data_IF_429624929897
#
_entry.id   IF_429624929897
#
_cell.length_a   1.000
_cell.length_b   1.000
_cell.length_c   1.000
_cell.angle_alpha   90.00
_cell.angle_beta   90.00
_cell.angle_gamma   90.00
#
_symmetry.space_group_name_H-M   'P 1'
#
loop_
_entity.id
_entity.type
_entity.pdbx_description
1 polymer ?
#
# COMPACT_ATOMS: atom_id res chain seq x y z
N UNK A 1 -13.32 8.13 -10.07
CA UNK A 1 -13.96 9.63 -9.89
C UNK A 1 -13.61 10.12 -8.72
N UNK A 2 -13.16 11.38 -8.51
CA UNK A 2 -13.77 12.57 -7.23
C UNK A 2 -15.04 12.84 -7.55
N UNK A 3 -15.81 12.85 -6.77
CA UNK A 3 -17.47 12.86 -6.84
C UNK A 3 -17.74 14.41 -6.45
N UNK A 4 -17.06 15.44 -6.13
CA UNK A 4 -16.71 16.94 -6.13
C UNK A 4 -16.38 17.45 -7.66
N UNK A 5 -15.36 16.97 -8.10
CA UNK A 5 -14.88 17.55 -8.85
C UNK A 5 -14.82 17.18 -10.52
N UNK A 6 -15.31 15.72 -10.21
CA UNK A 6 -15.61 15.00 -11.45
C UNK A 6 -14.33 14.25 -11.85
N UNK A 7 -13.34 14.91 -11.38
CA UNK A 7 -11.53 14.47 -12.11
C UNK A 7 -11.72 12.97 -11.84
N UNK A 8 -10.84 12.07 -12.75
CA UNK A 8 -10.49 10.90 -12.55
C UNK A 8 -9.16 10.83 -11.69
N UNK A 9 -9.09 9.81 -10.24
CA UNK A 9 -7.75 10.22 -9.63
C UNK A 9 -6.80 8.52 -9.69
N UNK A 10 -8.04 7.62 -10.33
CA UNK A 10 -7.38 6.23 -10.46
C UNK A 10 -7.54 5.89 -12.06
N UNK A 11 -6.93 5.31 -11.96
CA UNK A 11 -7.13 4.80 -14.03
C UNK A 11 -6.32 3.32 -13.44
N UNK A 12 -6.53 2.30 -14.54
CA UNK A 12 -6.43 1.01 -14.80
C UNK A 12 -6.02 1.34 -16.06
N UNK A 13 -4.36 0.92 -16.47
CA UNK A 13 -3.55 1.17 -17.49
C UNK A 13 -2.93 0.00 -17.95
N UNK A 14 -3.19 -0.73 -19.07
CA UNK A 14 -2.96 -2.38 -19.37
C UNK A 14 -1.18 -2.82 -19.59
N UNK A 15 -0.59 -1.65 -19.23
CA UNK A 15 1.09 -1.63 -19.11
C UNK A 15 1.52 -2.26 -17.96
N UNK A 16 0.48 -2.27 -16.40
CA UNK A 16 0.85 -3.13 -15.35
C UNK A 16 0.48 -4.61 -15.14
N UNK A 17 0.02 -4.86 -16.82
CA UNK A 17 -0.60 -6.16 -15.94
C UNK A 17 0.44 -7.12 -16.21
N UNK A 18 0.46 -8.44 -15.79
CA UNK A 18 1.50 -9.31 -16.12
C UNK A 18 0.55 -10.38 -16.62
N UNK A 19 1.27 -11.05 -17.69
CA UNK A 19 0.83 -12.16 -18.31
C UNK A 19 0.54 -13.83 -16.97
N UNK A 20 1.68 -13.82 -16.48
CA UNK A 20 1.09 -14.53 -15.19
C UNK A 20 1.02 -14.21 -13.82
N UNK A 21 -0.24 -13.70 -13.61
CA UNK A 21 -0.58 -13.28 -12.61
C UNK A 21 -0.65 -14.02 -11.33
N UNK A 22 -0.32 -13.86 -10.12
CA UNK A 22 -1.12 -14.80 -8.99
C UNK A 22 -2.51 -14.22 -8.57
N UNK A 23 -3.53 -14.88 -8.33
CA UNK A 23 -4.39 -14.24 -7.97
C UNK A 23 -4.66 -14.41 -6.45
N UNK A 24 -3.74 -15.21 -5.97
CA UNK A 24 -3.78 -14.81 -4.41
C UNK A 24 -2.63 -15.41 -3.78
N UNK A 25 -1.84 -14.38 -2.64
CA UNK A 25 -0.54 -15.02 -1.52
C UNK A 25 -1.12 -15.16 -0.44
N UNK A 26 -1.22 -16.14 0.49
CA UNK A 26 -1.83 -16.33 1.92
C UNK A 26 -0.25 -17.00 2.61
N UNK A 27 0.44 -16.53 3.41
CA UNK A 27 1.03 -17.09 4.21
C UNK A 27 0.97 -17.67 5.48
N UNK A 28 1.36 -19.16 5.68
CA UNK A 28 1.52 -19.64 7.04
C UNK A 28 2.53 -19.66 7.82
N UNK A 29 2.60 -18.03 9.34
CA UNK A 29 3.55 -18.14 9.70
C UNK A 29 3.93 -19.30 11.34
N UNK A 30 2.92 -20.25 10.95
CA UNK A 30 3.09 -21.32 12.20
C UNK A 30 4.03 -21.79 12.77
N UNK A 31 5.23 -21.94 11.75
CA UNK A 31 6.39 -22.36 11.81
C UNK A 31 7.20 -21.18 12.51
N UNK A 32 7.77 -19.96 12.17
CA UNK A 32 8.45 -19.05 13.07
C UNK A 32 7.67 -18.77 14.32
N UNK A 33 6.19 -18.66 14.48
CA UNK A 33 5.63 -19.22 15.62
C UNK A 33 6.12 -19.95 16.64
N UNK A 34 6.34 -21.30 16.21
CA UNK A 34 6.90 -22.11 17.52
C UNK A 34 8.07 -21.68 17.55
N UNK A 35 8.75 -21.83 16.52
CA UNK A 35 10.45 -21.81 17.03
C UNK A 35 11.28 -20.61 17.05
N UNK A 36 9.99 -19.67 17.14
CA UNK A 36 10.63 -18.18 16.71
C UNK A 36 10.29 -17.50 18.25
N UNK A 37 9.15 -17.86 18.43
CA UNK A 37 8.28 -16.70 19.19
C UNK A 37 7.72 -15.63 18.35
N UNK A 38 8.20 -15.28 16.99
CA UNK A 38 7.90 -14.65 16.75
C UNK A 38 6.37 -14.29 15.59
N UNK A 39 5.81 -13.20 15.81
CA UNK A 39 4.14 -13.55 15.37
C UNK A 39 4.14 -11.66 14.91
N UNK A 40 3.74 -11.32 13.41
CA UNK A 40 3.41 -10.10 13.20
C UNK A 40 2.35 -9.22 13.75
N UNK A 41 2.10 -8.88 14.83
CA UNK A 41 0.65 -8.35 15.24
C UNK A 41 1.08 -7.01 15.55
N UNK A 42 2.37 -6.45 15.70
CA UNK A 42 2.57 -4.74 16.07
C UNK A 42 2.27 -4.06 15.20
N UNK A 43 1.82 -4.43 13.95
CA UNK A 43 1.41 -3.40 12.87
C UNK A 43 0.16 -4.20 11.59
N UNK A 44 -1.09 -3.69 12.01
CA UNK A 44 -2.13 -3.86 11.01
C UNK A 44 -1.62 -3.60 9.80
N UNK A 45 -2.06 -4.10 8.84
CA UNK A 45 -2.44 -3.67 7.21
C UNK A 45 -2.61 -1.63 7.33
N UNK A 46 -4.16 -1.61 7.73
CA UNK A 46 -4.28 -0.46 7.89
C UNK A 46 -3.40 0.69 8.58
N UNK A 47 -2.59 0.32 9.44
CA UNK A 47 -1.57 1.60 10.50
C UNK A 47 -0.69 1.40 9.31
N UNK A 48 0.00 0.16 8.58
CA UNK A 48 0.83 0.04 7.55
C UNK A 48 0.93 1.11 6.29
N UNK A 49 -0.57 1.13 5.97
CA UNK A 49 -1.26 2.31 4.67
C UNK A 49 -0.97 3.91 5.46
N UNK A 50 -1.45 3.70 6.40
CA UNK A 50 -1.16 4.98 6.96
C UNK A 50 0.14 5.32 7.54
N UNK A 51 0.99 5.03 8.16
CA UNK A 51 2.20 5.36 8.42
C UNK A 51 3.10 5.24 6.53
N UNK A 52 3.08 4.77 6.16
CA UNK A 52 3.23 5.38 4.69
C UNK A 52 3.00 6.37 3.54
N UNK A 53 1.66 6.73 3.91
CA UNK A 53 0.55 7.68 3.58
C UNK A 53 1.17 8.78 3.59
N UNK A 54 1.04 9.36 4.94
CA UNK A 54 1.93 10.05 5.88
C UNK A 54 2.97 10.41 6.22
N UNK A 55 3.57 9.58 5.34
CA UNK A 55 5.28 10.12 5.31
C UNK A 55 5.60 10.47 3.95
N UNK A 56 4.71 10.24 2.98
CA UNK A 56 4.39 10.69 1.37
C UNK A 56 4.21 12.15 1.07
N UNK A 57 3.00 12.34 2.23
CA UNK A 57 2.40 13.63 2.52
C UNK A 57 3.22 14.58 3.14
N UNK A 58 3.84 14.54 4.04
CA UNK A 58 4.90 15.05 4.50
C UNK A 58 6.14 15.20 3.34
N UNK A 59 6.72 14.62 2.97
CA UNK A 59 7.54 14.41 2.03
C UNK A 59 7.10 15.64 0.92
N UNK A 60 6.16 15.30 -0.03
CA UNK A 60 5.52 16.33 -0.80
C UNK A 60 5.62 17.23 0.01
N UNK A 61 4.47 17.62 1.16
CA UNK A 61 4.54 19.28 1.78
C UNK A 61 5.90 19.97 1.65
N UNK A 62 6.86 19.52 2.17
CA UNK A 62 8.13 20.12 2.51
C UNK A 62 9.21 19.93 1.40
N UNK A 63 8.82 19.42 0.42
CA UNK A 63 9.62 19.60 -1.19
C UNK A 63 9.15 20.47 -1.86
N UNK A 64 8.41 21.67 -1.89
CA UNK A 64 7.90 22.71 -2.33
C UNK A 64 6.38 22.37 -3.68
N UNK A 65 6.14 21.29 -3.53
CA UNK A 65 4.73 21.12 -4.64
C UNK A 65 4.53 21.40 -5.96
N UNK A 66 5.54 20.65 -6.56
CA UNK A 66 6.06 20.26 -7.74
C UNK A 66 4.53 19.69 -8.15
N UNK A 67 3.12 20.55 -8.18
CA UNK A 67 2.27 19.98 -8.97
C UNK A 67 1.57 21.80 -9.41
N UNK A 68 2.02 21.65 -10.97
CA UNK A 68 1.39 22.68 -12.13
C UNK A 68 0.40 21.82 -12.19
#
# INVERSE_FOLDING_TARGET
MDRKSGRVLVEVDPRFFRPSEVETLLGDPAKARKELGWNPRATSFEELVQKMVEHDVALVQSSGGAVR
#
